data_IF_861779030009
#
_entry.id   IF_861779030009
#
_cell.length_a   1.000
_cell.length_b   1.000
_cell.length_c   1.000
_cell.angle_alpha   90.00
_cell.angle_beta   90.00
_cell.angle_gamma   90.00
#
_symmetry.space_group_name_H-M   'P 1'
#
loop_
_entity.id
_entity.type
_entity.pdbx_description
1 polymer ?
#
# COMPACT_ATOMS: atom_id res chain seq x y z
N UNK A 1 -14.33 -7.32 9.51
CA UNK A 1 -14.42 -7.04 7.92
C UNK A 1 -13.15 -6.00 8.32
N UNK A 2 -12.97 -5.24 8.88
CA UNK A 2 -11.93 -4.24 8.31
C UNK A 2 -10.46 -4.97 8.49
N UNK A 3 -10.10 -6.08 9.40
CA UNK A 3 -8.69 -6.40 8.85
C UNK A 3 -8.36 -7.41 8.28
N UNK A 4 -9.82 -7.97 7.68
CA UNK A 4 -9.95 -9.13 6.84
C UNK A 4 -9.03 -8.55 5.36
N UNK A 5 -9.74 -7.26 5.30
CA UNK A 5 -9.17 -6.45 3.76
C UNK A 5 -8.19 -5.47 4.30
N UNK A 6 -7.39 -5.92 5.40
CA UNK A 6 -6.11 -5.33 5.39
C UNK A 6 -5.23 -6.51 5.30
N UNK A 7 -5.17 -7.37 6.06
CA UNK A 7 -5.15 -8.90 5.86
C UNK A 7 -4.69 -8.93 3.47
N UNK A 8 -5.67 -9.10 2.76
CA UNK A 8 -5.63 -9.17 1.92
C UNK A 8 -5.18 -8.10 0.99
N UNK A 9 -4.97 -6.67 1.49
CA UNK A 9 -3.89 -5.70 1.03
C UNK A 9 -2.46 -6.25 1.34
N UNK A 10 -2.44 -6.83 2.39
CA UNK A 10 -1.14 -7.06 2.85
C UNK A 10 -0.71 -8.22 2.24
N UNK A 11 -1.51 -8.79 1.01
CA UNK A 11 -0.72 -10.06 0.65
C UNK A 11 0.24 -9.37 -0.70
N UNK A 12 0.46 -8.54 -1.19
CA UNK A 12 0.99 -7.15 -2.30
C UNK A 12 2.16 -7.80 -1.45
N UNK A 13 2.47 -7.56 -0.91
CA UNK A 13 3.55 -7.56 0.47
C UNK A 13 4.50 -8.82 0.37
N UNK A 14 3.79 -9.93 0.10
CA UNK A 14 4.64 -11.72 0.03
C UNK A 14 5.51 -11.70 -1.40
N UNK A 15 6.10 -12.66 -1.25
CA UNK A 15 6.60 -13.36 -2.23
C UNK A 15 5.26 -13.79 -3.44
N UNK A 16 5.26 -13.66 -4.63
CA UNK A 16 4.16 -14.05 -5.48
C UNK A 16 3.57 -15.36 -5.09
N UNK A 17 4.80 -16.25 -4.74
CA UNK A 17 4.28 -17.80 -5.28
C UNK A 17 3.93 -17.94 -3.32
N UNK A 18 3.38 -17.17 -2.45
CA UNK A 18 2.94 -17.32 -1.64
C UNK A 18 1.34 -16.86 -2.03
N UNK A 19 0.45 -15.86 -2.42
CA UNK A 19 -0.18 -15.24 -2.87
C UNK A 19 -1.74 -16.05 -3.07
N UNK A 20 -1.41 -17.20 -3.59
CA UNK A 20 -2.79 -18.24 -3.40
C UNK A 20 -3.06 -18.74 -1.52
N UNK A 21 -1.63 -19.54 -1.23
CA UNK A 21 -2.16 -19.92 -0.07
C UNK A 21 -2.45 -18.79 0.91
N UNK A 22 -2.05 -17.34 0.67
CA UNK A 22 -2.56 -16.53 1.70
C UNK A 22 -4.09 -15.87 1.92
N UNK A 23 -4.51 -16.18 0.46
CA UNK A 23 -5.71 -16.02 0.25
C UNK A 23 -6.81 -17.16 0.63
N UNK A 24 -5.95 -18.01 0.91
CA UNK A 24 -6.88 -19.03 1.40
C UNK A 24 -6.74 -19.58 2.64
N UNK A 25 -5.91 -19.43 3.31
CA UNK A 25 -5.24 -18.83 5.02
C UNK A 25 -6.40 -17.96 5.39
N UNK A 26 -6.36 -16.60 4.92
CA UNK A 26 -7.28 -15.76 5.46
C UNK A 26 -8.96 -16.20 5.25
N UNK A 27 -9.30 -16.62 4.09
CA UNK A 27 -10.70 -17.24 4.03
C UNK A 27 -10.99 -18.48 5.20
N UNK A 28 -10.25 -19.27 5.34
CA UNK A 28 -10.25 -20.44 5.84
C UNK A 28 -10.44 -19.80 7.62
N UNK A 29 -9.42 -18.63 8.05
CA UNK A 29 -9.56 -18.07 9.58
C UNK A 29 -10.79 -17.34 9.16
N UNK A 30 -11.43 -16.11 8.28
CA UNK A 30 -12.34 -15.84 8.62
C UNK A 30 -13.53 -17.10 8.71
N UNK A 31 -13.93 -17.95 8.17
CA UNK A 31 -14.95 -18.76 8.11
C UNK A 31 -15.19 -19.53 9.37
N UNK A 32 -13.48 -20.21 9.73
CA UNK A 32 -13.52 -20.21 11.35
C UNK A 32 -14.25 -19.40 12.20
N UNK A 33 -14.14 -18.08 12.42
CA UNK A 33 -14.16 -17.33 13.25
C UNK A 33 -15.32 -16.62 12.96
N UNK A 34 -16.25 -16.68 11.80
CA UNK A 34 -17.42 -15.82 11.78
C UNK A 34 -17.65 -16.36 10.05
N UNK A 35 -18.99 -17.64 10.11
CA UNK A 35 -19.38 -17.61 8.90
C UNK A 35 -20.21 -16.31 8.21
N UNK A 36 -20.61 -15.92 9.00
CA UNK A 36 -21.86 -14.64 8.24
C UNK A 36 -20.62 -13.64 7.79
N UNK A 37 -19.59 -13.14 8.52
CA UNK A 37 -18.77 -12.31 7.38
C UNK A 37 -17.97 -12.89 6.41
N UNK A 38 -17.72 -14.23 6.36
CA UNK A 38 -17.11 -15.14 5.35
C UNK A 38 -18.18 -15.15 3.99
N UNK A 39 -19.53 -15.32 4.28
CA UNK A 39 -20.75 -14.83 3.00
C UNK A 39 -21.10 -13.68 2.86
N UNK A 40 -20.39 -12.48 3.38
CA UNK A 40 -20.91 -11.54 3.22
C UNK A 40 -19.45 -10.78 2.66
N UNK A 41 -18.52 -11.49 2.71
CA UNK A 41 -17.15 -11.42 1.92
C UNK A 41 -16.98 -12.01 0.64
N UNK A 42 -17.76 -13.05 0.41
CA UNK A 42 -17.60 -14.32 -0.38
C UNK A 42 -17.02 -13.28 -2.30
N UNK A 43 -17.87 -12.58 -2.66
CA UNK A 43 -18.16 -11.82 -3.89
C UNK A 43 -16.73 -11.30 -3.72
N UNK A 44 -15.94 -10.34 -2.50
CA UNK A 44 -14.85 -9.46 -2.90
C UNK A 44 -13.69 -10.87 -2.43
N UNK A 45 -13.67 -11.98 -2.12
CA UNK A 45 -12.55 -12.78 -2.37
C UNK A 45 -12.83 -12.91 -3.42
N UNK A 46 -13.72 -13.30 -4.11
CA UNK A 46 -13.63 -14.19 -5.77
C UNK A 46 -13.34 -13.09 -6.58
N UNK A 47 -13.29 -11.81 -6.17
CA UNK A 47 -12.88 -10.67 -6.96
C UNK A 47 -11.26 -10.21 -6.91
N UNK A 48 -10.89 -10.79 -5.54
CA UNK A 48 -9.35 -10.87 -5.30
C UNK A 48 -9.04 -11.92 -6.67
N UNK A 49 -9.31 -13.22 -5.96
CA UNK A 49 -8.78 -14.44 -6.29
C UNK A 49 -8.82 -13.89 -8.25
N UNK A 50 -9.96 -13.59 -8.54
CA UNK A 50 -9.94 -13.68 -10.53
C UNK A 50 -9.16 -12.80 -10.57
N UNK A 51 -9.32 -11.66 -10.19
CA UNK A 51 -8.59 -10.24 -10.86
C UNK A 51 -7.44 -10.05 -10.39
N UNK A 52 -6.54 -10.27 -9.40
CA UNK A 52 -5.53 -9.94 -9.14
C UNK A 52 -4.57 -10.94 -8.58
N UNK A 53 -5.02 -12.83 -8.15
CA UNK A 53 -4.40 -13.70 -7.77
C UNK A 53 -3.89 -14.75 -9.10
N UNK A 54 -5.19 -15.19 -10.00
CA UNK A 54 -5.27 -15.65 -10.48
C UNK A 54 -4.94 -15.03 -12.40
N UNK A 55 -5.04 -13.61 -12.64
CA UNK A 55 -4.16 -13.27 -13.69
C UNK A 55 -2.84 -12.72 -13.40
N UNK A 56 -1.92 -13.65 -14.14
CA UNK A 56 -0.74 -13.52 -14.05
C UNK A 56 0.09 -12.33 -14.13
N UNK A 57 -0.38 -11.91 -15.11
CA UNK A 57 -0.06 -10.14 -15.34
C UNK A 57 -0.41 -9.19 -14.37
N UNK A 58 -1.73 -9.47 -13.75
CA UNK A 58 -1.97 -8.47 -12.34
C UNK A 58 -1.37 -8.95 -10.99
N UNK A 59 -1.08 -10.47 -11.00
CA UNK A 59 -0.69 -10.85 -10.00
C UNK A 59 0.91 -10.39 -9.99
N UNK A 60 1.53 -10.25 -11.00
CA UNK A 60 3.17 -9.71 -10.84
C UNK A 60 3.08 -8.05 -10.79
N UNK A 61 2.15 -6.94 -11.40
CA UNK A 61 1.95 -5.71 -11.31
C UNK A 61 1.27 -5.68 -9.34
N UNK A 62 0.85 -6.37 -8.97
CA UNK A 62 0.35 -6.24 -7.48
C UNK A 62 1.80 -6.58 -6.70
N UNK A 63 2.60 -7.30 -6.79
CA UNK A 63 3.86 -7.93 -5.34
C UNK A 63 4.80 -6.87 -5.63
N UNK A 64 4.85 -6.42 -4.55
CA UNK A 64 5.83 -5.33 -4.20
C UNK A 64 6.84 -5.68 -2.83
N UNK A 65 6.93 -7.42 -3.24
CA UNK A 65 7.84 -7.86 -2.13
C UNK A 65 9.38 -7.25 -2.67
N UNK A 66 10.29 -7.25 -2.31
CA UNK A 66 11.64 -6.30 -2.52
C UNK A 66 11.54 -4.92 -3.25
N UNK A 67 10.24 -4.10 -3.55
CA UNK A 67 9.96 -3.63 -3.86
C UNK A 67 10.23 -1.90 -3.11
N UNK A 68 11.47 -0.72 -3.54
CA UNK A 68 11.72 0.35 -2.42
C UNK A 68 10.32 1.43 -2.61
N UNK A 69 9.84 1.45 -3.96
CA UNK A 69 8.22 1.75 -4.01
C UNK A 69 7.14 1.09 -3.70
N UNK A 70 6.34 1.18 -2.59
CA UNK A 70 5.67 0.42 -2.12
C UNK A 70 4.12 0.57 -2.09
N UNK A 71 4.07 1.73 -2.12
CA UNK A 71 2.73 2.12 -1.97
C UNK A 71 2.52 3.18 -3.15
N UNK A 72 1.13 3.75 -3.49
CA UNK A 72 0.67 4.45 -3.97
C UNK A 72 0.92 6.24 -3.58
N UNK A 73 1.86 6.28 -2.58
CA UNK A 73 2.05 7.37 -1.75
C UNK A 73 2.25 8.54 -2.59
N UNK A 74 3.13 8.46 -3.71
CA UNK A 74 3.48 9.13 -4.30
C UNK A 74 2.46 10.19 -5.39
N UNK A 75 1.11 8.80 -5.75
CA UNK A 75 0.13 9.00 -6.63
C UNK A 75 -0.60 9.78 -5.71
N UNK A 76 -1.36 9.27 -4.17
CA UNK A 76 -1.96 9.90 -3.24
C UNK A 76 -1.72 11.39 -2.33
N UNK A 77 -0.15 10.93 -2.32
CA UNK A 77 0.00 12.87 -2.28
C UNK A 77 0.16 13.91 -3.47
N UNK A 78 0.62 13.49 -4.70
CA UNK A 78 -0.11 14.22 -5.54
C UNK A 78 -1.36 14.27 -5.93
N UNK A 79 -2.42 13.41 -5.76
CA UNK A 79 -3.58 13.58 -6.18
C UNK A 79 -4.32 14.43 -4.73
N UNK A 80 -3.74 14.38 -3.52
CA UNK A 80 -4.38 15.10 -2.72
C UNK A 80 -2.94 16.52 -2.82
N UNK A 81 -2.42 17.25 -3.23
CA UNK A 81 -1.54 18.45 -3.38
C UNK A 81 -2.94 18.89 -4.43
N UNK A 82 -3.10 18.07 -5.66
CA UNK A 82 -4.01 18.07 -6.75
C UNK A 82 -5.57 19.21 -6.06
N UNK A 83 -5.62 18.14 -5.56
CA UNK A 83 -6.65 18.32 -4.62
C UNK A 83 -6.83 19.83 -4.01
N UNK A 84 -5.76 20.01 -3.01
CA UNK A 84 -5.92 21.17 -2.40
C UNK A 84 -5.75 22.34 -3.16
N UNK A 85 -5.19 22.38 -4.21
CA UNK A 85 -4.83 23.32 -5.01
C UNK A 85 -5.65 23.67 -6.22
N UNK A 86 -6.77 22.65 -6.50
CA UNK A 86 -8.19 22.94 -6.86
C UNK A 86 -9.13 23.50 -6.12
N UNK A 87 -9.07 23.66 -4.93
CA UNK A 87 -10.54 23.75 -4.00
C UNK A 87 -11.13 23.38 -3.95
N UNK A 88 -12.26 22.85 -2.77
CA UNK A 88 -13.12 21.76 -2.45
C UNK A 88 -14.59 21.95 -3.40
N UNK A 89 -14.55 23.35 -3.65
CA UNK A 89 -16.09 24.01 -4.35
C UNK A 89 -15.80 24.67 -5.78
N UNK A 90 -16.32 23.33 -6.69
CA UNK A 90 -16.72 23.57 -8.35
C UNK A 90 -15.56 23.77 -8.97
N UNK A 91 -14.19 23.19 -9.10
CA UNK A 91 -13.32 23.00 -10.05
C UNK A 91 -13.94 23.40 -11.72
N UNK A 92 -13.46 24.24 -12.57
CA UNK A 92 -13.70 24.66 -13.80
C UNK A 92 -12.36 23.82 -14.80
N UNK A 93 -12.14 23.84 -15.86
CA UNK A 93 -10.89 23.09 -16.47
C UNK A 93 -9.75 24.07 -16.51
N UNK A 94 -10.42 25.36 -16.71
CA UNK A 94 -9.68 26.31 -16.37
C UNK A 94 -8.74 26.84 -15.45
N UNK A 95 -9.72 26.40 -13.47
CA UNK A 95 -8.89 26.32 -12.66
C UNK A 95 -8.26 25.10 -12.46
N UNK A 96 -8.10 23.86 -13.28
CA UNK A 96 -7.45 22.69 -13.45
C UNK A 96 -6.44 23.09 -14.08
N UNK A 97 -6.33 23.95 -14.97
CA UNK A 97 -5.34 24.13 -16.32
C UNK A 97 -3.82 24.92 -15.22
N UNK A 98 -4.41 26.01 -14.51
CA UNK A 98 -3.80 26.96 -13.62
C UNK A 98 -3.27 26.38 -12.50
N UNK A 99 -3.74 25.35 -11.86
CA UNK A 99 -3.09 24.88 -10.39
C UNK A 99 -2.43 23.67 -11.41
N UNK A 100 -2.32 23.12 -12.39
CA UNK A 100 -1.49 22.22 -13.26
C UNK A 100 -0.17 22.58 -13.53
N UNK A 101 -0.22 24.29 -14.16
CA UNK A 101 1.06 24.75 -14.41
C UNK A 101 1.91 25.23 -13.40
N UNK A 102 1.36 25.62 -11.78
CA UNK A 102 1.52 26.13 -10.93
C UNK A 102 2.31 24.96 -10.13
N UNK A 103 1.99 23.53 -10.38
CA UNK A 103 2.60 22.17 -9.73
C UNK A 103 3.72 22.05 -10.70
N UNK A 104 3.66 22.12 -11.90
CA UNK A 104 4.81 21.78 -12.65
C UNK A 104 5.55 22.75 -12.84
N UNK A 105 5.58 24.55 -12.86
CA UNK A 105 6.69 25.49 -12.08
C UNK A 105 7.47 25.14 -10.99
N UNK A 106 6.71 24.71 -10.01
CA UNK A 106 7.40 24.10 -8.55
C UNK A 106 8.05 23.07 -8.86
N UNK A 107 7.98 21.93 -9.46
CA UNK A 107 8.18 20.79 -9.81
C UNK A 107 9.67 20.85 -10.68
N UNK A 108 9.59 21.77 -11.59
CA UNK A 108 10.84 22.23 -12.45
C UNK A 108 11.98 22.79 -11.15
N UNK A 109 11.49 23.70 -10.32
CA UNK A 109 12.25 24.94 -9.13
C UNK A 109 13.25 23.70 -8.56
N UNK A 110 12.29 22.76 -7.83
CA UNK A 110 12.65 21.62 -7.17
C UNK A 110 13.97 20.57 -7.71
N UNK A 111 13.37 20.62 -9.07
CA UNK A 111 14.65 19.49 -9.85
C UNK A 111 15.77 20.80 -10.41
N UNK A 112 15.53 21.68 -10.53
CA UNK A 112 16.82 22.53 -10.90
C UNK A 112 17.44 23.04 -9.45
N UNK A 113 16.80 23.23 -8.44
CA UNK A 113 17.58 23.27 -7.36
C UNK A 113 18.31 22.13 -6.77
N UNK A 114 18.15 20.77 -7.05
CA UNK A 114 18.23 19.53 -6.74
C UNK A 114 19.67 19.46 -7.05
N UNK A 115 19.51 19.98 -8.98
CA UNK A 115 20.55 19.73 -10.22
C UNK A 115 21.87 20.56 -9.90
N UNK A 116 21.25 22.11 -9.45
CA UNK A 116 22.59 23.06 -9.01
C UNK A 116 22.98 23.04 -7.54
N UNK A 117 22.19 23.04 -6.32
CA UNK A 117 22.45 23.41 -5.42
C UNK A 117 22.65 21.57 -4.57
N UNK A 118 22.69 20.92 -5.02
CA UNK A 118 22.40 19.88 -4.28
C UNK A 118 21.34 19.79 -3.22
N UNK A 119 20.79 20.74 -2.68
CA UNK A 119 19.97 20.50 -1.64
C UNK A 119 18.49 19.67 -2.58
N UNK A 120 18.51 18.67 -1.55
CA UNK A 120 17.15 17.91 -1.81
C UNK A 120 15.95 18.12 -1.07
N UNK A 121 14.96 18.75 -2.03
CA UNK A 121 13.54 19.55 -1.61
C UNK A 121 13.01 18.40 -0.75
N UNK A 122 12.99 18.05 0.43
CA UNK A 122 12.63 17.06 0.96
C UNK A 122 11.98 17.69 2.15
N UNK A 123 10.71 17.75 2.39
CA UNK A 123 10.09 17.47 4.14
C UNK A 123 10.84 16.56 4.37
N UNK A 124 11.48 16.34 5.59
CA UNK A 124 11.95 15.10 6.15
C UNK A 124 10.68 14.39 6.70
N UNK A 125 10.23 12.98 5.98
CA UNK A 125 9.76 12.16 5.85
C UNK A 125 9.30 11.99 7.28
N UNK A 126 8.21 12.02 7.89
CA UNK A 126 8.17 11.71 9.46
C UNK A 126 8.19 10.88 10.23
N UNK A 127 8.97 10.51 11.38
CA UNK A 127 9.82 9.67 11.85
C UNK A 127 9.24 8.08 11.92
N UNK A 128 7.56 8.71 12.21
CA UNK A 128 7.19 7.57 12.63
C UNK A 128 6.74 6.52 10.88
N UNK A 129 6.67 7.47 10.06
CA UNK A 129 6.95 6.84 8.45
C UNK A 129 7.84 5.44 8.17
N UNK A 130 9.18 6.66 8.89
CA UNK A 130 10.64 5.65 8.28
C UNK A 130 10.72 4.73 9.71
N UNK A 131 10.23 4.65 10.98
CA UNK A 131 9.84 3.70 11.55
C UNK A 131 9.09 2.67 11.20
N UNK A 132 8.26 3.02 10.56
CA UNK A 132 7.13 1.71 10.18
C UNK A 132 7.90 1.13 8.63
N UNK A 133 8.38 1.89 7.54
CA UNK A 133 9.32 1.30 7.13
C UNK A 133 10.24 0.10 7.42
N UNK A 134 11.01 0.59 8.16
CA UNK A 134 12.15 -0.07 8.93
C UNK A 134 11.36 -1.50 9.75
N UNK A 135 10.12 -1.51 10.48
CA UNK A 135 9.21 -2.52 10.76
C UNK A 135 8.80 -3.12 9.99
N UNK A 136 8.37 -2.71 8.60
CA UNK A 136 7.74 -3.87 7.66
C UNK A 136 9.23 -4.45 6.77
N UNK A 137 10.17 -3.95 6.74
CA UNK A 137 11.71 -4.42 6.02
C UNK A 137 11.91 -5.45 7.08
N UNK A 138 12.21 -5.74 8.51
CA UNK A 138 12.59 -6.40 9.41
C UNK A 138 11.20 -7.52 8.98
N UNK A 139 10.18 -6.97 8.95
CA UNK A 139 9.31 -8.50 8.86
C UNK A 139 9.36 -9.16 6.91
N UNK A 140 9.77 -8.28 6.38
CA UNK A 140 10.21 -9.27 5.15
C UNK A 140 11.03 -9.91 5.24
N UNK A 141 12.65 -9.34 6.46
CA UNK A 141 13.56 -10.35 5.96
C UNK A 141 13.08 -11.45 7.29
N UNK A 142 12.31 -11.54 7.76
CA UNK A 142 12.01 -12.52 9.05
C UNK A 142 11.13 -13.21 8.29
N UNK A 143 10.50 -12.86 7.09
CA UNK A 143 9.58 -13.94 6.30
C UNK A 143 10.27 -14.93 5.43
N UNK A 144 11.84 -14.55 5.15
CA UNK A 144 12.55 -15.43 4.35
C UNK A 144 12.60 -16.49 4.87
N UNK A 145 13.59 -16.41 6.27
CA UNK A 145 13.90 -17.49 7.13
C UNK A 145 12.60 -18.07 7.78
N UNK A 146 11.94 -17.90 7.84
CA UNK A 146 10.11 -18.48 8.56
C UNK A 146 9.69 -19.35 7.88
N UNK A 147 9.26 -18.77 6.09
CA UNK A 147 8.85 -19.17 5.45
C UNK A 147 9.65 -20.98 4.95
N UNK A 148 10.57 -21.20 5.38
CA UNK A 148 11.28 -22.19 4.64
C UNK A 148 11.47 -23.48 6.20
N UNK A 149 10.79 -23.11 7.38
CA UNK A 149 10.54 -24.42 8.62
C UNK A 149 8.98 -24.47 8.52
N UNK A 150 7.87 -22.96 8.74
CA UNK A 150 6.42 -23.27 8.75
C UNK A 150 5.70 -22.52 7.94
N UNK A 151 5.93 -22.59 6.29
CA UNK A 151 5.36 -21.45 5.59
C UNK A 151 3.88 -21.03 5.99
N UNK A 152 3.00 -21.85 6.29
CA UNK A 152 1.03 -21.47 7.07
C UNK A 152 1.43 -20.45 8.18
N UNK A 153 2.42 -20.72 8.83
CA UNK A 153 2.46 -20.36 10.24
C UNK A 153 3.38 -18.63 9.81
N UNK A 154 4.47 -18.77 9.32
CA UNK A 154 5.26 -17.84 8.68
C UNK A 154 4.12 -16.61 8.11
N UNK A 155 3.43 -17.85 6.59
CA UNK A 155 2.52 -16.24 6.17
C UNK A 155 1.41 -15.77 7.37
N UNK A 156 0.84 -16.66 8.17
CA UNK A 156 -0.20 -16.09 8.83
C UNK A 156 0.23 -14.95 9.53
N UNK A 157 1.54 -15.00 10.58
CA UNK A 157 2.12 -14.15 11.16
C UNK A 157 2.42 -12.68 10.54
N UNK A 158 2.84 -13.05 9.15
CA UNK A 158 3.31 -12.01 8.53
C UNK A 158 2.09 -10.95 8.25
N UNK A 159 0.88 -11.68 7.72
CA UNK A 159 -0.03 -11.13 7.27
C UNK A 159 -0.63 -10.12 8.20
N UNK A 160 -0.64 -10.83 9.58
CA UNK A 160 -1.44 -10.31 10.99
C UNK A 160 -0.33 -8.88 11.30
N UNK A 161 0.59 -8.71 10.83
CA UNK A 161 1.40 -7.75 11.04
C UNK A 161 1.68 -7.35 10.32
N UNK A 162 1.89 -7.08 9.34
CA UNK A 162 1.43 -6.50 7.81
C UNK A 162 0.29 -5.71 8.09
N UNK A 163 -0.46 -6.15 8.31
CA UNK A 163 -2.06 -5.56 8.41
C UNK A 163 -2.19 -4.16 9.10
N UNK A 164 -1.38 -4.52 10.67
CA UNK A 164 -1.23 -3.81 11.41
C UNK A 164 -0.32 -2.58 11.56
N UNK A 165 0.73 -2.84 10.35
CA UNK A 165 1.61 -1.68 9.78
C UNK A 165 0.57 -1.30 9.03
N UNK A 166 0.33 -1.83 7.77
CA UNK A 166 -0.10 -0.87 6.60
C UNK A 166 -1.10 0.15 7.33
N UNK A 167 -2.01 0.16 8.47
CA UNK A 167 -3.09 0.82 8.63
C UNK A 167 -2.75 2.01 9.40
N UNK A 168 -1.44 1.86 10.19
CA UNK A 168 -0.81 3.04 10.69
C UNK A 168 0.09 3.90 9.77
N UNK A 169 0.64 3.39 8.11
CA UNK A 169 0.68 4.09 7.24
C UNK A 169 -0.15 4.88 6.61
N UNK A 170 -1.37 4.48 6.37
CA UNK A 170 -2.98 5.56 5.71
C UNK A 170 -3.37 6.74 6.86
N UNK A 171 -3.40 5.89 8.15
CA UNK A 171 -4.10 6.74 9.19
C UNK A 171 -3.20 7.66 9.64
N UNK A 172 -1.50 8.09 9.55
CA UNK A 172 -0.66 9.10 10.50
C UNK A 172 -0.59 9.52 8.92
N UNK A 173 -1.40 9.80 7.42
CA UNK A 173 -1.23 10.56 6.59
C UNK A 173 -2.36 11.51 6.59
N UNK A 174 -3.30 11.29 7.21
CA UNK A 174 -4.68 12.14 7.71
C UNK A 174 -4.15 13.36 8.89
N UNK A 175 -4.16 14.68 8.53
CA UNK A 175 -4.21 15.58 9.31
C UNK A 175 -5.63 15.96 10.00
N UNK A 176 -5.83 16.25 11.05
CA UNK A 176 -7.16 16.86 12.05
C UNK A 176 -7.41 18.07 10.65
#
# INVERSE_FOLDING_TARGET
>A
MRKVLRQCSAISLLPVEHFQRALDLIKLSVRRRDVVVYYLMRHFFQYVDNKWINNDRRRREMCFFNSTDRTNNACESHNKMLQKKMGAHRPNVWAFIEALKIMENNATLDADALGEEGIAPSRPPRCTSVLLDRQLQQLKRNLRYTIYHNRDHAIRSFLNRAAYLNHRVFYNMLPE
#
